data_IF_691523061584
#
_entry.id   IF_691523061584
#
_cell.length_a   1.000
_cell.length_b   1.000
_cell.length_c   1.000
_cell.angle_alpha   90.00
_cell.angle_beta   90.00
_cell.angle_gamma   90.00
#
_symmetry.space_group_name_H-M   'P 1'
#
loop_
_entity.id
_entity.type
_entity.pdbx_description
1 polymer ?
#
# COMPACT_ATOMS: atom_id res chain seq x y z
N UNK A 1 -10.51 -1.04 -21.33
CA UNK A 1 -10.75 -1.19 -19.71
C UNK A 1 -10.04 -2.55 -20.06
N UNK A 2 -8.72 -2.44 -18.67
CA UNK A 2 -8.30 -3.89 -18.13
C UNK A 2 -9.24 -4.05 -17.24
N UNK A 3 -10.14 -4.77 -16.69
CA UNK A 3 -10.94 -4.46 -15.87
C UNK A 3 -9.79 -4.81 -14.36
N UNK A 4 -8.93 -5.88 -14.90
CA UNK A 4 -8.13 -6.17 -13.20
C UNK A 4 -6.87 -5.38 -12.48
N UNK A 5 -6.67 -4.18 -13.60
CA UNK A 5 -5.62 -3.24 -12.99
C UNK A 5 -6.99 -2.37 -12.10
N UNK A 6 -7.81 -1.96 -12.40
CA UNK A 6 -9.08 -1.21 -11.90
C UNK A 6 -9.39 -1.71 -10.52
N UNK A 7 -9.68 -3.06 -10.72
CA UNK A 7 -9.94 -3.80 -9.17
C UNK A 7 -9.05 -4.07 -8.27
N UNK A 8 -7.83 -4.37 -8.65
CA UNK A 8 -6.28 -3.95 -7.63
C UNK A 8 -6.52 -2.47 -7.37
N UNK A 9 -6.66 -1.69 -7.89
CA UNK A 9 -6.24 -0.43 -7.61
C UNK A 9 -7.70 -0.11 -6.79
N UNK A 10 -8.75 -0.41 -6.68
CA UNK A 10 -9.95 -0.40 -5.57
C UNK A 10 -9.64 -0.63 -4.41
N UNK A 11 -8.57 -2.32 -4.62
CA UNK A 11 -8.22 -3.73 -3.35
C UNK A 11 -6.92 -2.76 -2.57
N UNK A 12 -6.36 -1.97 -3.43
CA UNK A 12 -4.72 -0.98 -2.93
C UNK A 12 -5.58 -0.18 -2.11
N UNK A 13 -6.44 0.79 -2.50
CA UNK A 13 -7.12 1.95 -2.00
C UNK A 13 -7.56 1.84 -0.67
N UNK A 14 -8.33 0.60 -0.71
CA UNK A 14 -8.93 -0.10 0.31
C UNK A 14 -7.83 -0.32 1.87
N UNK A 15 -6.70 -1.33 1.45
CA UNK A 15 -6.14 -1.68 2.30
C UNK A 15 -5.29 -0.77 2.76
N UNK A 16 -4.90 0.12 2.17
CA UNK A 16 -3.72 1.45 2.38
C UNK A 16 -4.47 2.38 3.49
N UNK A 17 -5.90 2.48 3.17
CA UNK A 17 -6.91 3.40 4.02
C UNK A 17 -6.69 2.90 5.40
N UNK A 18 -6.80 1.48 5.66
CA UNK A 18 -6.94 0.64 6.51
C UNK A 18 -5.39 0.51 7.47
N UNK A 19 -4.39 0.53 6.52
CA UNK A 19 -3.09 0.39 7.04
C UNK A 19 -2.93 1.61 7.66
N UNK A 20 -2.69 2.70 6.87
CA UNK A 20 -2.94 4.15 7.77
C UNK A 20 -3.87 4.28 8.86
N UNK A 21 -5.18 3.73 8.87
CA UNK A 21 -5.79 3.89 10.18
C UNK A 21 -4.91 2.92 11.35
N UNK A 22 -4.86 1.95 11.19
CA UNK A 22 -3.75 1.37 12.25
C UNK A 22 -2.56 1.65 12.84
N UNK A 23 -1.82 2.70 11.81
CA UNK A 23 -0.77 3.17 12.15
C UNK A 23 -1.15 4.46 13.07
N UNK A 24 -2.08 5.17 12.53
CA UNK A 24 -2.84 6.47 13.54
C UNK A 24 -2.96 5.75 14.85
N UNK A 25 -3.16 4.38 14.81
CA UNK A 25 -3.61 3.84 16.33
C UNK A 25 -2.13 3.60 17.22
N UNK A 26 -1.69 2.93 16.91
CA UNK A 26 -0.36 2.15 17.26
C UNK A 26 0.09 3.42 18.17
N UNK A 27 0.42 4.65 18.21
CA UNK A 27 1.26 5.19 19.43
C UNK A 27 0.45 5.39 20.56
N UNK A 28 -1.28 4.96 20.64
CA UNK A 28 -1.84 4.76 21.57
C UNK A 28 -2.47 3.44 22.12
N UNK A 29 -0.99 2.84 21.54
CA UNK A 29 -1.17 0.83 22.27
C UNK A 29 -0.05 0.63 22.95
N UNK A 30 0.02 -0.26 23.59
CA UNK A 30 1.13 -0.78 24.64
C UNK A 30 1.45 -2.16 24.67
N UNK A 31 2.02 -2.96 25.20
CA UNK A 31 2.31 -4.73 25.48
C UNK A 31 2.09 -5.36 23.89
N UNK A 32 1.54 -6.14 24.23
CA UNK A 32 0.85 -7.45 23.33
C UNK A 32 0.06 -6.86 22.31
N UNK A 33 -0.89 -5.99 22.35
CA UNK A 33 -1.65 -5.00 21.84
C UNK A 33 -1.13 -4.14 20.53
N UNK A 34 0.33 -3.49 21.13
CA UNK A 34 0.96 -3.04 19.95
C UNK A 34 1.46 -3.73 18.99
N UNK A 35 2.21 -4.73 19.71
CA UNK A 35 2.83 -6.00 18.67
C UNK A 35 2.08 -6.15 17.87
N UNK A 36 0.55 -6.83 17.92
CA UNK A 36 -0.42 -7.18 17.33
C UNK A 36 -0.86 -6.57 16.11
N UNK A 37 -0.70 -5.36 16.20
CA UNK A 37 -1.23 -4.20 15.28
C UNK A 37 -0.02 -3.88 14.33
N UNK A 38 1.27 -3.94 15.01
CA UNK A 38 2.60 -3.83 14.48
C UNK A 38 2.47 -4.72 13.69
N UNK A 39 2.56 -6.04 14.04
CA UNK A 39 2.62 -7.33 12.72
C UNK A 39 1.45 -7.26 11.57
N UNK A 40 0.54 -6.86 12.22
CA UNK A 40 -0.77 -6.66 11.37
C UNK A 40 -0.49 -5.59 9.81
N UNK A 41 0.16 -4.32 10.78
CA UNK A 41 0.41 -3.69 9.46
C UNK A 41 1.74 -4.18 8.36
N UNK A 42 2.52 -4.88 9.18
CA UNK A 42 3.84 -4.90 8.26
C UNK A 42 2.85 -6.34 7.19
N UNK A 43 2.30 -6.92 7.21
CA UNK A 43 1.51 -8.05 6.38
C UNK A 43 0.72 -7.29 5.37
N UNK A 44 0.19 -6.50 6.24
CA UNK A 44 -0.69 -5.62 4.83
C UNK A 44 0.37 -4.96 4.07
N UNK A 45 1.02 -4.58 4.87
CA UNK A 45 2.38 -3.41 3.46
C UNK A 45 2.90 -4.28 2.46
N UNK A 46 3.29 -5.73 2.64
CA UNK A 46 3.43 -6.75 2.08
C UNK A 46 2.16 -7.26 0.99
N UNK A 47 0.97 -7.34 1.29
CA UNK A 47 -0.08 -7.66 1.03
C UNK A 47 0.02 -6.28 -0.54
N UNK A 48 -0.02 -5.49 -0.35
CA UNK A 48 0.23 -4.27 -0.99
C UNK A 48 1.42 -4.15 -1.69
N UNK A 49 2.38 -4.48 -1.36
CA UNK A 49 3.68 -4.77 -2.29
C UNK A 49 3.28 -5.67 -3.59
N UNK A 50 2.64 -6.58 -2.96
CA UNK A 50 2.19 -8.06 -4.17
C UNK A 50 0.81 -7.34 -5.39
N UNK A 51 0.24 -6.15 -4.11
CA UNK A 51 -0.83 -5.68 -5.08
C UNK A 51 -0.30 -4.48 -6.40
N UNK A 52 0.89 -3.68 -6.01
CA UNK A 52 1.66 -3.18 -6.96
C UNK A 52 2.05 -3.85 -8.00
N UNK A 53 2.61 -5.02 -7.81
CA UNK A 53 3.26 -6.16 -8.55
C UNK A 53 2.33 -6.36 -9.50
N UNK A 54 0.72 -6.90 -9.09
CA UNK A 54 -0.15 -7.32 -9.72
C UNK A 54 -0.57 -6.36 -11.29
N UNK A 55 -0.46 -5.12 -10.85
CA UNK A 55 -1.08 -3.47 -11.18
C UNK A 55 0.29 -3.20 -12.47
N UNK A 56 1.55 -3.67 -12.15
CA UNK A 56 2.33 -3.86 -13.21
C UNK A 56 2.22 -4.64 -14.44
N UNK A 57 2.30 -5.86 -13.70
CA UNK A 57 1.77 -6.56 -14.91
C UNK A 57 0.70 -6.32 -15.19
N UNK A 58 -0.23 -6.30 -15.19
CA UNK A 58 -1.29 -5.60 -15.87
C UNK A 58 -0.95 -4.48 -17.28
N UNK A 59 -0.32 -3.23 -16.19
CA UNK A 59 -0.02 -2.42 -16.90
C UNK A 59 0.99 -2.76 -18.37
N UNK A 60 1.42 -3.39 -18.44
CA UNK A 60 2.63 -4.03 -19.05
C UNK A 60 1.32 -5.15 -20.52
N UNK A 61 0.53 -5.38 -20.34
CA UNK A 61 -0.75 -5.83 -21.28
C UNK A 61 -1.79 -4.70 -21.60
N UNK A 62 -1.73 -3.70 -21.23
CA UNK A 62 -2.64 -2.58 -21.73
C UNK A 62 -1.81 -1.53 -23.11
N UNK A 63 -2.57 -1.78 -24.09
CA UNK A 63 -1.89 -0.98 -25.39
C UNK A 63 -1.72 0.06 -24.80
N UNK A 64 -0.17 0.34 -25.63
CA UNK A 64 0.93 1.44 -25.51
C UNK A 64 0.53 2.53 -25.68
N UNK A 65 -0.79 2.89 -26.39
CA UNK A 65 -1.41 4.44 -26.28
C UNK A 65 -2.40 4.54 -25.05
N UNK A 66 -2.56 3.51 -24.33
CA UNK A 66 -3.24 4.18 -22.90
C UNK A 66 -2.33 4.01 -21.85
N UNK A 67 -1.33 2.90 -21.73
CA UNK A 67 0.01 2.94 -20.79
C UNK A 67 0.29 4.11 -20.22
N UNK A 68 0.32 5.02 -20.69
CA UNK A 68 0.81 6.20 -20.12
C UNK A 68 0.08 6.90 -19.07
N UNK A 69 -1.19 6.93 -18.72
CA UNK A 69 -2.24 6.91 -17.77
C UNK A 69 -1.91 6.01 -16.65
N UNK A 70 -2.19 4.63 -16.97
CA UNK A 70 -1.89 3.72 -16.08
C UNK A 70 -0.61 3.76 -15.28
N UNK A 71 0.46 4.40 -16.19
CA UNK A 71 1.83 4.14 -15.53
C UNK A 71 1.92 5.27 -13.96
N UNK A 72 1.30 6.48 -14.95
CA UNK A 72 1.47 7.69 -13.51
C UNK A 72 0.63 7.39 -12.31
N UNK A 73 -0.38 6.26 -12.52
CA UNK A 73 -0.84 5.96 -11.11
C UNK A 73 0.28 5.51 -10.33
N UNK A 74 0.42 4.05 -11.34
CA UNK A 74 1.59 3.31 -10.37
C UNK A 74 2.42 3.81 -9.65
N UNK A 75 3.37 5.17 -10.49
CA UNK A 75 3.77 5.74 -9.75
C UNK A 75 3.26 6.32 -8.52
N UNK A 76 2.23 7.12 -8.78
CA UNK A 76 1.79 7.65 -7.59
C UNK A 76 1.79 6.46 -6.35
N UNK A 77 1.29 5.61 -6.53
CA UNK A 77 0.95 4.31 -5.56
C UNK A 77 2.23 3.97 -4.94
N UNK A 78 3.23 3.47 -5.84
CA UNK A 78 4.42 3.21 -5.37
C UNK A 78 5.11 4.35 -4.43
N UNK A 79 5.24 5.49 -4.74
CA UNK A 79 5.71 6.73 -4.30
C UNK A 79 4.84 7.13 -3.00
N UNK A 80 3.81 6.53 -2.96
CA UNK A 80 2.80 7.19 -1.54
C UNK A 80 2.85 5.41 -0.64
N UNK A 81 3.62 4.26 -0.71
CA UNK A 81 3.77 3.36 -0.23
C UNK A 81 5.28 3.09 0.23
N UNK A 82 6.02 3.84 -0.63
CA UNK A 82 7.75 3.99 0.13
C UNK A 82 8.22 4.64 1.11
N UNK A 83 6.79 6.04 1.06
CA UNK A 83 7.09 7.06 2.15
C UNK A 83 6.26 6.24 3.33
N UNK A 84 4.89 5.68 2.92
CA UNK A 84 4.44 5.20 4.42
C UNK A 84 5.57 3.67 5.06
N UNK A 85 6.16 3.13 4.53
CA UNK A 85 7.04 2.57 4.29
C UNK A 85 8.29 2.53 5.26
N UNK A 86 8.79 3.61 5.03
CA UNK A 86 9.83 4.67 5.58
C UNK A 86 8.97 5.08 6.62
N UNK A 87 8.26 6.16 6.87
CA UNK A 87 8.00 6.77 8.07
C UNK A 87 7.08 5.92 9.15
N UNK A 88 6.63 4.71 9.06
CA UNK A 88 6.29 3.68 9.64
C UNK A 88 7.40 3.23 10.77
N UNK A 89 8.53 2.89 10.41
CA UNK A 89 9.28 2.40 11.51
C UNK A 89 9.72 3.94 12.68
N UNK A 90 9.64 4.76 11.43
CA UNK A 90 9.95 6.14 12.55
C UNK A 90 9.03 6.43 13.33
N UNK A 91 8.04 6.16 13.52
CA UNK A 91 6.50 6.57 13.97
C UNK A 91 6.56 5.31 15.19
N UNK A 92 7.43 4.19 15.48
CA UNK A 92 7.49 3.09 16.16
C UNK A 92 8.84 3.15 17.29
N UNK A 93 9.69 4.25 16.69
CA UNK A 93 11.16 4.60 17.13
C UNK A 93 10.71 5.78 18.59
N UNK A 94 10.21 6.79 17.95
CA UNK A 94 10.15 8.18 19.04
C UNK A 94 9.47 7.86 20.19
N UNK A 95 9.97 7.28 21.13
CA UNK A 95 9.17 7.65 22.64
C UNK A 95 10.50 8.71 23.21
#
# INVERSE_FOLDING_TARGET
MSSDFEAYELDFGTITAEVTNKIGRIPKLSGEEKTQLVLNVDKQLEEVRELLEQMDLEVREIPIQSRPMYNSRLKSYKGEIEKLEKDFPMLLTNK
#
